data_IF_598380134777
#
_entry.id   IF_598380134777
#
_cell.length_a   1.000
_cell.length_b   1.000
_cell.length_c   1.000
_cell.angle_alpha   90.00
_cell.angle_beta   90.00
_cell.angle_gamma   90.00
#
_symmetry.space_group_name_H-M   'P 1'
#
loop_
_entity.id
_entity.type
_entity.pdbx_description
1 polymer ?
#
# COMPACT_ATOMS: atom_id res chain seq x y z
N UNK A 1 35.51 0.19 -30.99
CA UNK A 1 36.51 0.41 -30.18
C UNK A 1 35.96 -0.17 -28.30
N UNK A 2 36.13 -1.30 -27.98
CA UNK A 2 35.74 -1.78 -26.46
C UNK A 2 36.76 -1.93 -25.87
N UNK A 3 36.75 -1.06 -24.52
CA UNK A 3 37.11 -1.83 -23.16
C UNK A 3 37.37 -1.00 -22.38
N UNK A 4 36.03 -1.25 -21.05
CA UNK A 4 36.21 -0.84 -19.94
C UNK A 4 36.82 -1.74 -18.69
N UNK A 5 37.76 -1.57 -18.24
CA UNK A 5 38.32 -2.09 -16.87
C UNK A 5 38.97 -1.24 -16.26
N UNK A 6 38.55 -1.02 -14.77
CA UNK A 6 39.47 -1.20 -13.30
C UNK A 6 38.15 -1.35 -12.37
N UNK A 7 37.75 -2.71 -12.02
CA UNK A 7 38.68 -3.07 -10.85
C UNK A 7 38.16 -2.70 -9.16
N UNK A 8 37.31 -3.39 -8.56
CA UNK A 8 37.00 -3.67 -7.06
C UNK A 8 38.20 -2.90 -6.11
N UNK A 9 37.39 -2.51 -5.09
CA UNK A 9 37.99 -2.53 -3.80
C UNK A 9 36.85 -2.76 -2.70
N UNK A 10 36.37 -3.43 -1.63
CA UNK A 10 36.01 -4.06 -0.79
C UNK A 10 36.12 -3.41 0.73
N UNK A 11 35.30 -2.52 1.54
CA UNK A 11 35.71 -2.71 2.85
C UNK A 11 34.45 -2.92 3.70
N UNK A 12 34.24 -3.60 4.58
CA UNK A 12 33.17 -3.82 5.75
C UNK A 12 33.22 -3.91 6.96
N UNK A 13 32.84 -2.94 7.76
CA UNK A 13 32.93 -2.84 9.23
C UNK A 13 31.16 -2.98 10.35
N UNK A 14 31.16 -3.93 10.84
CA UNK A 14 30.18 -4.53 11.57
C UNK A 14 30.85 -3.67 12.79
N UNK A 15 30.01 -3.92 13.93
CA UNK A 15 30.21 -3.11 15.36
C UNK A 15 28.58 -3.16 16.12
N UNK A 16 28.02 -4.62 16.64
CA UNK A 16 27.02 -4.69 17.58
C UNK A 16 27.47 -4.20 18.87
N UNK A 17 26.48 -3.68 19.48
CA UNK A 17 26.47 -3.35 20.62
C UNK A 17 24.94 -3.43 21.53
N UNK A 18 25.27 -4.61 22.46
CA UNK A 18 24.32 -4.85 23.27
C UNK A 18 24.51 -4.76 24.89
N UNK A 19 23.50 -4.37 25.66
CA UNK A 19 23.25 -3.87 27.38
C UNK A 19 21.55 -4.13 27.29
N UNK A 20 21.60 -6.01 27.92
CA UNK A 20 21.23 -5.72 29.67
C UNK A 20 20.47 -4.59 30.49
N UNK A 21 20.09 -4.69 31.53
CA UNK A 21 19.37 -5.51 32.43
C UNK A 21 18.58 -4.86 33.52
N UNK A 22 17.22 -5.45 33.93
CA UNK A 22 17.57 -5.15 35.48
C UNK A 22 15.74 -4.37 35.68
N UNK A 23 14.98 -4.70 36.49
CA UNK A 23 14.54 -5.23 37.70
C UNK A 23 13.32 -5.29 38.37
N UNK A 24 12.31 -6.18 38.79
CA UNK A 24 11.27 -6.66 39.72
C UNK A 24 11.11 -5.73 40.41
N UNK A 25 10.50 -5.98 41.71
CA UNK A 25 8.60 -5.60 41.89
C UNK A 25 8.56 -5.06 43.46
N UNK A 26 7.57 -4.12 43.30
CA UNK A 26 7.06 -3.89 44.59
C UNK A 26 5.74 -4.32 45.07
N UNK A 27 5.93 -4.97 46.51
CA UNK A 27 4.12 -5.56 47.03
C UNK A 27 4.01 -4.23 48.02
N UNK A 28 2.74 -4.51 48.31
CA UNK A 28 2.23 -3.55 49.54
C UNK A 28 1.00 -3.70 49.70
N UNK A 29 -0.09 -3.92 49.70
CA UNK A 29 -0.56 -4.39 51.54
C UNK A 29 -1.76 -3.95 51.31
N UNK A 30 -3.02 -4.80 52.02
CA UNK A 30 -4.68 -4.03 52.29
C UNK A 30 -4.64 -3.01 53.43
N UNK A 31 -5.87 -2.14 52.68
CA UNK A 31 -6.78 -2.27 54.55
C UNK A 31 -7.97 -1.65 54.15
N UNK A 32 -9.08 -2.09 54.78
CA UNK A 32 -10.70 -2.21 55.64
C UNK A 32 -11.39 -1.14 54.53
N UNK A 33 -12.73 -1.97 53.84
CA UNK A 33 -14.23 -1.45 54.46
C UNK A 33 -14.38 -0.71 55.24
N UNK A 34 -15.31 0.10 55.02
CA UNK A 34 -16.60 0.04 55.89
C UNK A 34 -17.87 -0.35 54.95
N UNK A 35 -19.05 -0.91 55.20
CA UNK A 35 -20.04 -0.95 54.84
C UNK A 35 -21.36 0.03 55.49
N UNK A 36 -21.78 0.36 54.12
CA UNK A 36 -23.53 1.21 54.65
C UNK A 36 -24.48 0.97 53.81
N UNK A 37 -25.31 0.12 54.14
CA UNK A 37 -26.51 -0.38 52.85
C UNK A 37 -27.82 0.65 53.47
N UNK A 38 -28.60 1.66 53.02
CA UNK A 38 -29.41 1.66 52.75
C UNK A 38 -30.51 0.56 51.52
N UNK A 39 -32.04 -0.08 52.32
CA UNK A 39 -33.04 -0.07 51.18
C UNK A 39 -34.08 0.65 51.24
N UNK A 40 -34.60 0.58 49.90
CA UNK A 40 -35.90 1.29 49.44
C UNK A 40 -35.94 0.80 47.73
N UNK A 41 -36.65 -0.06 47.44
CA UNK A 41 -37.92 -0.12 47.09
C UNK A 41 -38.15 -0.07 45.38
N UNK A 42 -38.68 -1.21 45.35
CA UNK A 42 -38.91 -1.30 43.66
C UNK A 42 -40.30 -0.34 43.18
N UNK A 43 -40.13 -0.21 41.94
CA UNK A 43 -41.38 -0.05 41.41
C UNK A 43 -41.04 -0.58 39.35
N UNK A 44 -41.88 -1.18 38.76
CA UNK A 44 -41.40 -1.73 37.80
C UNK A 44 -41.94 -0.82 36.71
N UNK A 45 -40.57 -0.36 36.12
CA UNK A 45 -40.86 0.10 34.44
C UNK A 45 -40.90 -0.95 33.32
N UNK A 46 -41.39 -1.18 32.99
CA UNK A 46 -41.56 -2.57 31.65
C UNK A 46 -40.87 -1.42 30.78
N UNK A 47 -39.95 -2.68 30.50
CA UNK A 47 -39.06 -3.01 29.13
C UNK A 47 -39.39 -2.59 27.83
N UNK A 48 -39.75 -1.58 27.55
CA UNK A 48 -39.30 -1.47 25.92
C UNK A 48 -39.23 -2.76 25.18
N UNK A 49 -40.01 -3.31 24.53
CA UNK A 49 -39.68 -4.15 23.38
C UNK A 49 -38.42 -3.59 22.26
N UNK A 50 -37.19 -4.34 22.20
CA UNK A 50 -36.53 -3.95 21.28
C UNK A 50 -36.65 -4.72 19.92
N UNK A 51 -37.54 -3.70 18.45
CA UNK A 51 -38.06 -4.89 17.75
C UNK A 51 -36.72 -5.66 17.16
N UNK A 52 -37.25 -7.12 17.40
CA UNK A 52 -36.68 -8.12 16.70
C UNK A 52 -35.96 -7.74 15.37
N UNK A 53 -34.64 -7.72 15.39
CA UNK A 53 -34.27 -7.78 14.02
C UNK A 53 -34.82 -8.76 12.66
N UNK A 54 -35.49 -7.93 12.19
CA UNK A 54 -36.31 -9.00 10.42
C UNK A 54 -35.16 -10.08 10.66
N UNK A 55 -36.09 -10.75 10.50
CA UNK A 55 -34.87 -12.56 9.41
C UNK A 55 -34.69 -12.16 8.79
N UNK A 56 -34.06 -11.50 7.79
CA UNK A 56 -33.33 -11.55 6.37
C UNK A 56 -32.58 -10.48 5.59
N UNK A 57 -32.12 -8.70 6.60
CA UNK A 57 -31.00 -8.28 6.46
C UNK A 57 -29.73 -8.81 6.74
N UNK A 58 -29.54 -9.69 6.33
CA UNK A 58 -27.82 -10.06 6.41
C UNK A 58 -27.17 -8.75 5.98
N UNK A 59 -26.17 -8.56 7.42
CA UNK A 59 -25.37 -7.82 7.22
C UNK A 59 -24.36 -8.02 6.42
N UNK A 60 -24.50 -7.31 4.92
CA UNK A 60 -23.54 -7.72 4.28
C UNK A 60 -21.89 -7.11 4.66
N UNK A 61 -21.04 -7.89 5.65
CA UNK A 61 -19.96 -7.67 6.25
C UNK A 61 -19.00 -7.08 4.92
N UNK A 62 -18.37 -5.59 5.50
CA UNK A 62 -17.42 -4.67 4.50
C UNK A 62 -16.72 -5.60 4.47
N UNK A 63 -16.22 -6.40 5.42
CA UNK A 63 -15.30 -7.06 4.61
C UNK A 63 -15.25 -8.52 3.11
N UNK A 64 -16.63 -8.71 3.72
CA UNK A 64 -16.25 -9.80 2.47
C UNK A 64 -16.67 -8.90 1.04
N UNK A 65 -16.75 -7.59 0.94
CA UNK A 65 -16.22 -6.89 -0.71
C UNK A 65 -15.11 -6.61 -0.98
N UNK A 66 -14.11 -6.19 -0.05
CA UNK A 66 -13.03 -6.56 -0.20
C UNK A 66 -11.78 -7.54 -0.78
N UNK A 67 -12.65 -8.48 -0.11
CA UNK A 67 -12.34 -10.24 -0.53
C UNK A 67 -12.37 -10.29 -1.79
N UNK A 68 -13.97 -10.55 -2.08
CA UNK A 68 -14.33 -10.30 -3.52
C UNK A 68 -13.70 -9.74 -4.37
N UNK A 69 -13.33 -8.31 -4.14
CA UNK A 69 -12.73 -7.52 -4.84
C UNK A 69 -11.19 -8.37 -5.44
N UNK A 70 -10.54 -8.50 -4.29
CA UNK A 70 -9.04 -9.32 -4.43
C UNK A 70 -9.63 -10.46 -5.47
N UNK A 71 -10.66 -11.31 -5.75
CA UNK A 71 -10.45 -12.00 -6.53
C UNK A 71 -10.98 -12.35 -7.93
N UNK A 72 -11.69 -10.87 -7.75
CA UNK A 72 -11.95 -10.67 -9.41
C UNK A 72 -11.09 -10.21 -10.44
N UNK A 73 -11.25 -10.72 -11.73
CA UNK A 73 -10.16 -10.07 -12.55
C UNK A 73 -10.86 -8.61 -12.59
N UNK A 74 -9.72 -7.59 -13.23
CA UNK A 74 -9.76 -6.42 -13.58
C UNK A 74 -8.66 -5.48 -14.09
N UNK A 75 -7.97 -5.79 -15.41
CA UNK A 75 -7.13 -5.45 -16.27
C UNK A 75 -6.89 -4.34 -16.83
N UNK A 76 -7.74 -3.02 -16.12
CA UNK A 76 -7.94 -1.82 -16.71
C UNK A 76 -7.14 -0.81 -15.69
N UNK A 77 -6.26 -0.80 -15.37
CA UNK A 77 -5.05 -0.34 -14.63
C UNK A 77 -4.21 0.56 -15.86
N UNK A 78 -4.47 2.11 -15.88
CA UNK A 78 -3.64 2.76 -16.10
C UNK A 78 -2.38 2.75 -15.12
N UNK A 79 -1.21 2.99 -15.86
CA UNK A 79 0.04 3.34 -15.69
C UNK A 79 -0.02 5.31 -15.74
N UNK A 80 -0.70 6.09 -14.53
CA UNK A 80 -0.66 7.74 -14.51
C UNK A 80 0.78 8.33 -14.57
N UNK A 81 0.72 9.09 -14.80
CA UNK A 81 2.79 9.89 -14.61
C UNK A 81 2.10 10.91 -14.88
N UNK A 82 2.62 11.85 -13.21
CA UNK A 82 2.40 13.51 -12.73
C UNK A 82 3.89 14.20 -12.46
N UNK A 83 3.92 15.38 -13.40
CA UNK A 83 5.26 15.31 -12.95
C UNK A 83 4.99 17.04 -12.35
N UNK A 84 4.54 17.11 -10.94
CA UNK A 84 4.29 18.08 -9.97
C UNK A 84 5.51 18.98 -9.71
N UNK A 85 7.09 18.89 -10.08
CA UNK A 85 7.89 19.74 -10.42
C UNK A 85 8.37 20.89 -11.50
N UNK A 86 8.86 21.71 -10.89
CA UNK A 86 9.03 23.03 -11.60
C UNK A 86 9.45 23.00 -12.52
N UNK A 87 10.03 21.70 -13.38
CA UNK A 87 11.27 21.69 -14.29
C UNK A 87 10.73 20.47 -15.05
N UNK A 88 11.03 20.61 -16.45
CA UNK A 88 10.86 18.97 -17.20
C UNK A 88 11.55 18.08 -16.71
N UNK A 89 11.38 16.86 -17.10
CA UNK A 89 11.84 15.70 -16.16
C UNK A 89 11.98 14.70 -17.21
N UNK A 90 13.13 13.99 -17.81
CA UNK A 90 13.05 12.73 -18.60
C UNK A 90 12.91 11.44 -17.43
N UNK A 91 11.89 10.61 -17.77
CA UNK A 91 11.16 9.81 -17.37
C UNK A 91 11.62 8.10 -18.20
N UNK A 92 12.16 7.12 -17.73
CA UNK A 92 11.58 6.45 -18.11
C UNK A 92 11.11 5.37 -17.41
N UNK A 93 10.04 4.43 -17.95
CA UNK A 93 8.76 3.51 -17.42
C UNK A 93 9.20 2.07 -18.03
N UNK A 94 9.38 1.51 -17.61
CA UNK A 94 9.41 -0.37 -17.68
C UNK A 94 8.33 -1.26 -16.86
N UNK A 95 7.12 -1.75 -17.53
CA UNK A 95 6.39 -3.34 -17.11
C UNK A 95 6.91 -4.12 -17.32
N UNK A 96 7.15 -4.91 -16.39
CA UNK A 96 7.26 -6.84 -16.73
C UNK A 96 5.77 -7.59 -15.77
N UNK A 97 5.92 -8.62 -16.87
CA UNK A 97 4.89 -9.27 -16.01
C UNK A 97 5.66 -9.96 -15.42
N UNK A 98 5.69 -10.27 -14.16
CA UNK A 98 6.24 -10.26 -13.26
C UNK A 98 6.17 -12.50 -13.34
N UNK A 99 5.59 -13.18 -13.65
CA UNK A 99 5.07 -14.44 -13.89
C UNK A 99 6.55 -14.89 -14.71
N UNK A 100 6.63 -14.09 -16.10
CA UNK A 100 7.44 -14.69 -17.15
C UNK A 100 8.72 -13.81 -17.29
N UNK A 101 8.90 -12.49 -16.60
CA UNK A 101 9.98 -11.38 -16.63
C UNK A 101 9.84 -10.95 -18.24
N UNK A 102 8.64 -11.31 -18.90
CA UNK A 102 8.19 -10.34 -19.91
C UNK A 102 8.37 -8.82 -20.12
N UNK A 103 8.96 -8.43 -20.77
CA UNK A 103 8.74 -6.92 -20.60
C UNK A 103 7.28 -6.23 -21.98
N UNK A 104 6.43 -6.05 -21.16
CA UNK A 104 5.23 -5.39 -22.00
C UNK A 104 5.09 -4.32 -22.48
N UNK A 105 5.89 -3.07 -21.82
CA UNK A 105 6.32 -1.94 -22.34
C UNK A 105 7.38 -1.28 -21.57
N UNK A 106 8.22 -0.69 -22.44
CA UNK A 106 9.08 0.15 -21.93
C UNK A 106 9.63 1.58 -23.09
N UNK A 107 9.68 2.57 -22.64
CA UNK A 107 9.53 4.36 -22.61
C UNK A 107 10.31 5.00 -22.60
N UNK A 108 10.93 5.95 -22.86
CA UNK A 108 11.70 7.00 -22.01
C UNK A 108 11.14 8.29 -23.19
N UNK A 109 10.30 9.38 -22.02
CA UNK A 109 9.88 10.56 -22.35
C UNK A 109 10.12 11.63 -21.38
N UNK A 110 10.20 12.69 -21.88
CA UNK A 110 10.17 13.98 -21.46
C UNK A 110 8.71 14.53 -20.46
N UNK A 111 8.24 15.11 -19.90
CA UNK A 111 7.21 15.37 -19.05
C UNK A 111 8.15 16.90 -18.69
N UNK A 112 6.72 17.92 -19.14
CA UNK A 112 7.32 19.41 -18.99
C UNK A 112 6.12 19.47 -17.10
N UNK A 113 6.63 20.84 -16.43
CA UNK A 113 6.35 20.76 -15.59
C UNK A 113 4.48 21.27 -15.65
N UNK A 114 4.21 20.27 -14.80
CA UNK A 114 2.52 20.24 -14.83
C UNK A 114 2.01 19.16 -15.65
N UNK A 115 3.07 18.55 -16.07
CA UNK A 115 2.46 17.02 -17.22
C UNK A 115 1.47 15.92 -16.13
N UNK A 116 0.37 15.93 -16.58
CA UNK A 116 -0.46 15.14 -15.93
C UNK A 116 -1.36 13.76 -17.07
N UNK A 117 -1.01 12.59 -17.61
CA UNK A 117 -1.56 11.65 -17.82
C UNK A 117 -1.24 10.39 -17.83
N UNK A 118 -1.56 9.60 -18.51
CA UNK A 118 -1.12 7.75 -18.56
C UNK A 118 -0.43 7.63 -19.80
N UNK A 119 0.16 6.80 -19.57
CA UNK A 119 0.97 6.47 -20.25
C UNK A 119 1.13 4.92 -21.26
N UNK A 120 0.37 3.68 -20.30
CA UNK A 120 0.43 2.61 -20.90
C UNK A 120 -0.85 2.13 -19.70
N UNK A 121 -1.75 1.16 -20.41
CA UNK A 121 -2.48 0.23 -19.42
C UNK A 121 -2.20 -0.99 -19.49
N UNK A 122 -2.22 -1.54 -18.53
CA UNK A 122 -2.00 -3.09 -18.11
C UNK A 122 -2.89 -4.36 -18.91
N UNK A 123 -4.21 -3.26 -19.50
CA UNK A 123 -5.00 -4.54 -20.47
C UNK A 123 -4.60 -4.50 -22.17
N UNK A 124 -3.79 -3.85 -22.69
CA UNK A 124 -3.10 -4.04 -23.39
C UNK A 124 -1.68 -5.36 -23.37
N UNK A 125 -1.45 -5.47 -22.50
CA UNK A 125 -0.62 -6.65 -21.83
C UNK A 125 -1.56 -7.86 -22.37
N UNK A 126 -2.63 -7.98 -21.92
CA UNK A 126 -3.91 -8.89 -22.92
C UNK A 126 -3.39 -10.43 -21.38
N UNK A 127 -3.43 -9.81 -20.31
CA UNK A 127 -3.61 -10.87 -19.25
C UNK A 127 -4.28 -11.93 -19.15
N UNK A 128 -3.98 -12.95 -18.62
CA UNK A 128 -4.75 -14.45 -18.27
C UNK A 128 -5.46 -14.05 -16.87
N UNK A 129 -6.40 -13.50 -16.68
CA UNK A 129 -7.06 -13.76 -15.22
C UNK A 129 -6.10 -12.43 -14.53
N UNK A 130 -5.53 -12.66 -12.93
CA UNK A 130 -5.42 -12.18 -12.00
C UNK A 130 -3.61 -12.17 -12.20
N UNK A 131 -2.80 -11.45 -12.56
CA UNK A 131 -1.41 -11.46 -12.75
C UNK A 131 -0.92 -10.21 -12.20
N UNK A 132 0.21 -10.11 -11.50
CA UNK A 132 0.93 -9.33 -11.08
C UNK A 132 2.24 -8.76 -12.10
N UNK A 133 2.08 -7.40 -12.09
CA UNK A 133 2.75 -6.48 -12.90
C UNK A 133 3.55 -5.42 -12.42
N UNK A 134 5.17 -4.94 -12.26
CA UNK A 134 6.18 -4.42 -11.51
C UNK A 134 6.37 -3.15 -12.86
N UNK A 135 6.35 -2.34 -12.44
CA UNK A 135 6.54 -0.62 -12.98
C UNK A 135 7.67 -0.29 -12.43
N UNK A 136 8.40 -0.09 -13.36
CA UNK A 136 9.68 0.67 -12.98
C UNK A 136 10.14 1.81 -13.43
N UNK A 137 10.04 3.08 -12.59
CA UNK A 137 10.54 4.21 -13.10
C UNK A 137 11.95 4.68 -13.22
N UNK A 138 12.44 5.58 -13.75
CA UNK A 138 14.08 6.13 -13.80
C UNK A 138 13.21 7.12 -13.97
N UNK A 139 14.04 8.28 -13.24
CA UNK A 139 14.29 9.89 -13.29
C UNK A 139 15.06 10.38 -12.60
N UNK A 140 15.97 10.98 -13.18
CA UNK A 140 17.16 11.84 -12.60
C UNK A 140 18.04 11.03 -12.28
N UNK A 141 18.08 10.60 -10.69
CA UNK A 141 19.22 9.64 -10.10
C UNK A 141 18.55 8.61 -9.17
N UNK A 142 17.09 8.56 -9.41
CA UNK A 142 16.52 7.51 -8.59
C UNK A 142 15.82 6.45 -9.63
N UNK A 143 15.84 5.03 -9.42
CA UNK A 143 15.10 4.12 -10.01
C UNK A 143 14.31 4.03 -8.72
N UNK A 144 12.95 3.33 -9.06
CA UNK A 144 11.71 3.25 -8.06
C UNK A 144 10.89 2.25 -8.43
N UNK A 145 10.55 1.54 -8.28
CA UNK A 145 9.16 0.11 -8.66
C UNK A 145 8.28 0.10 -7.60
N UNK A 146 7.04 -0.38 -8.02
CA UNK A 146 5.91 -0.75 -7.48
C UNK A 146 5.42 -1.73 -8.36
N UNK A 147 4.87 -3.03 -7.67
CA UNK A 147 3.92 -3.74 -8.13
C UNK A 147 2.43 -3.85 -7.87
N UNK A 148 1.58 -4.19 -9.08
CA UNK A 148 0.13 -4.02 -8.51
C UNK A 148 -0.69 -5.11 -9.28
N UNK A 149 -1.55 -5.67 -8.74
CA UNK A 149 -2.72 -6.81 -9.60
C UNK A 149 -3.41 -6.70 -10.28
N UNK A 150 -3.91 -7.40 -11.47
CA UNK A 150 -4.99 -6.90 -12.26
C UNK A 150 -6.73 -7.71 -11.34
N UNK A 151 -6.96 -7.51 -10.46
CA UNK A 151 -7.46 -7.70 -9.18
C UNK A 151 -8.38 -6.62 -9.64
N UNK A 152 -9.47 -6.49 -8.97
CA UNK A 152 -10.24 -5.15 -8.74
C UNK A 152 -10.53 -4.44 -7.58
N UNK A 153 -9.27 -4.72 -6.62
CA UNK A 153 -9.33 -4.00 -5.22
C UNK A 153 -8.23 -3.16 -5.76
N UNK A 154 -7.32 -3.47 -6.57
CA UNK A 154 -5.99 -2.57 -7.18
C UNK A 154 -7.13 -1.26 -8.09
N UNK A 155 -6.48 -0.28 -8.37
CA UNK A 155 -7.01 1.02 -9.00
C UNK A 155 -5.62 0.89 -9.95
N UNK A 156 -5.02 1.97 -10.53
CA UNK A 156 -4.19 2.68 -11.27
C UNK A 156 -2.62 2.45 -10.80
N UNK A 157 -1.45 2.43 -11.18
CA UNK A 157 -0.50 2.95 -10.90
C UNK A 157 -0.36 4.19 -11.28
N UNK A 158 0.60 4.60 -10.41
CA UNK A 158 1.14 6.61 -10.52
C UNK A 158 2.47 6.20 -10.06
N UNK A 159 2.95 7.77 -11.35
CA UNK A 159 4.73 7.88 -10.90
C UNK A 159 4.36 9.38 -10.91
N UNK A 160 4.48 9.64 -9.60
CA UNK A 160 4.99 11.01 -9.11
C UNK A 160 6.09 11.68 -9.19
N UNK A 161 6.48 12.34 -10.03
CA UNK A 161 7.36 13.37 -9.84
C UNK A 161 6.82 14.87 -8.69
N UNK A 162 7.35 14.39 -7.50
CA UNK A 162 7.09 15.71 -6.20
C UNK A 162 7.06 17.13 -6.60
N UNK A 163 6.88 18.00 -6.14
CA UNK A 163 7.08 19.64 -5.92
C UNK A 163 8.64 19.84 -5.72
N UNK A 164 9.24 18.93 -4.67
CA UNK A 164 10.34 18.53 -4.26
C UNK A 164 11.55 17.91 -5.57
N UNK A 165 11.17 17.62 -6.41
CA UNK A 165 11.54 16.65 -7.76
C UNK A 165 11.60 15.07 -7.65
N UNK A 166 11.73 14.50 -6.22
CA UNK A 166 11.55 13.08 -5.71
C UNK A 166 10.84 12.49 -6.78
N UNK A 167 10.80 11.06 -6.87
CA UNK A 167 10.52 10.27 -7.35
C UNK A 167 9.41 9.23 -6.36
N UNK A 168 8.08 8.84 -6.67
CA UNK A 168 7.32 8.42 -5.79
C UNK A 168 6.21 7.82 -6.22
N UNK A 169 6.78 6.11 -6.88
CA UNK A 169 5.44 5.40 -7.73
C UNK A 169 4.94 4.43 -6.57
N UNK A 170 3.31 4.51 -6.73
CA UNK A 170 2.58 4.01 -5.66
C UNK A 170 1.47 3.30 -6.61
N UNK A 171 -0.04 3.04 -5.73
CA UNK A 171 -0.98 2.78 -6.30
C UNK A 171 -2.24 3.05 -5.34
N UNK A 172 -2.93 3.26 -6.06
CA UNK A 172 -4.44 2.91 -5.54
C UNK A 172 -4.91 1.83 -5.03
N UNK A 173 -5.92 1.49 -3.66
CA UNK A 173 -6.07 0.05 -3.19
C UNK A 173 -7.87 0.66 -2.53
N UNK A 174 -8.80 -0.63 -3.08
CA UNK A 174 -9.96 -0.82 -2.45
C UNK A 174 -9.43 -1.38 -0.72
#
# INVERSE_FOLDING_TARGET
MPAYRRSIALVLVVVLTAGCLGGTPSTGTDSATPTQTPTATEMPGTPTPTPDPTPGETATDEWTTTEQASEQPDPDKAIHVENRWNRSVEIRISVVREATNETVYEETETFEPGADRDVYNLEEASPDGIESFRITATARNATESVTIETNACYGNAYVEITEDGELYPYYAIC
#
